data_IF_531937614936
#
_entry.id   IF_531937614936
#
_cell.length_a   1.000
_cell.length_b   1.000
_cell.length_c   1.000
_cell.angle_alpha   90.00
_cell.angle_beta   90.00
_cell.angle_gamma   90.00
#
_symmetry.space_group_name_H-M   'P 1'
#
loop_
_entity.id
_entity.type
_entity.pdbx_description
1 polymer ?
#
# COMPACT_ATOMS: atom_id res chain seq x y z
N UNK A 1 -0.60 -2.05 24.34
CA UNK A 1 -0.92 -1.54 23.35
C UNK A 1 -2.37 -1.61 22.59
N UNK A 2 -3.28 -1.26 22.65
CA UNK A 2 -4.71 -1.10 21.92
C UNK A 2 -4.91 -1.18 20.04
N UNK A 3 -6.04 -1.66 20.28
CA UNK A 3 -6.15 -1.73 18.69
C UNK A 3 -6.53 -0.27 18.33
N UNK A 4 -6.30 0.18 17.35
CA UNK A 4 -7.18 1.44 16.75
C UNK A 4 -8.81 1.31 16.14
N UNK A 5 -9.26 0.04 15.86
CA UNK A 5 -10.04 -0.79 15.20
C UNK A 5 -10.05 -2.18 15.98
N UNK A 6 -10.64 -2.69 17.06
CA UNK A 6 -10.59 -3.88 17.41
C UNK A 6 -11.67 -4.46 16.21
N UNK A 7 -11.66 -5.77 15.55
CA UNK A 7 -12.42 -6.30 14.73
C UNK A 7 -13.85 -7.13 15.85
N UNK A 8 -14.89 -7.39 15.26
CA UNK A 8 -16.12 -7.40 16.07
C UNK A 8 -16.30 -8.94 16.22
N UNK A 9 -15.14 -9.53 15.26
CA UNK A 9 -15.23 -11.03 14.95
C UNK A 9 -14.62 -12.08 16.53
N UNK A 10 -14.46 -13.11 16.79
CA UNK A 10 -14.28 -13.90 17.90
C UNK A 10 -13.18 -14.19 17.77
N UNK A 11 -12.79 -14.03 16.40
CA UNK A 11 -10.99 -14.63 15.95
C UNK A 11 -10.71 -13.85 14.91
N UNK A 12 -9.74 -13.88 14.60
CA UNK A 12 -9.14 -12.81 13.64
C UNK A 12 -7.55 -13.52 12.70
N UNK A 13 -7.60 -13.60 11.41
CA UNK A 13 -6.51 -14.11 11.11
C UNK A 13 -5.25 -13.81 11.39
N UNK A 14 -4.25 -14.21 11.59
CA UNK A 14 -3.26 -13.82 12.15
C UNK A 14 -2.43 -13.73 10.35
N UNK A 15 -1.57 -12.83 10.10
CA UNK A 15 -0.39 -12.49 9.48
C UNK A 15 0.89 -13.57 9.74
N UNK A 16 0.94 -14.71 9.39
CA UNK A 16 1.51 -16.09 9.91
C UNK A 16 3.28 -15.30 9.45
N UNK A 17 3.42 -15.28 8.41
CA UNK A 17 4.65 -13.97 7.37
C UNK A 17 5.94 -13.03 8.41
N UNK A 18 4.59 -12.28 9.24
CA UNK A 18 4.72 -11.10 9.52
C UNK A 18 4.83 -11.83 10.84
N UNK A 19 3.99 -12.27 11.69
CA UNK A 19 4.63 -13.33 13.20
C UNK A 19 6.23 -13.67 12.94
N UNK A 20 6.04 -14.72 12.00
CA UNK A 20 7.59 -15.49 11.98
C UNK A 20 8.95 -14.25 11.75
N UNK A 21 8.77 -13.48 10.88
CA UNK A 21 9.71 -12.18 10.52
C UNK A 21 10.21 -11.56 12.05
N UNK A 22 9.21 -11.31 12.76
CA UNK A 22 9.45 -10.44 13.57
C UNK A 22 9.88 -11.34 15.08
N UNK A 23 9.63 -12.57 15.19
CA UNK A 23 10.15 -13.58 15.92
C UNK A 23 12.00 -13.96 15.63
N UNK A 24 11.84 -14.23 14.65
CA UNK A 24 13.19 -14.42 13.63
C UNK A 24 14.25 -13.09 13.81
N UNK A 25 13.52 -11.82 13.59
CA UNK A 25 14.11 -10.74 13.97
C UNK A 25 15.00 -10.72 15.70
N UNK A 26 14.10 -11.25 16.44
CA UNK A 26 14.72 -11.40 17.67
C UNK A 26 15.39 -12.40 18.31
N UNK A 27 15.89 -13.26 16.96
CA UNK A 27 16.38 -14.68 17.36
C UNK A 27 16.08 -15.53 18.08
N UNK A 28 14.49 -15.28 18.56
CA UNK A 28 13.56 -16.75 18.75
C UNK A 28 13.14 -17.26 18.13
N UNK A 29 12.91 -18.54 18.80
CA UNK A 29 12.44 -19.80 17.93
C UNK A 29 10.62 -20.35 18.30
N UNK A 30 10.45 -20.68 17.91
CA UNK A 30 8.29 -21.02 18.44
C UNK A 30 8.55 -21.26 20.22
N UNK A 31 9.23 -22.00 20.39
CA UNK A 31 8.96 -22.45 21.71
C UNK A 31 9.28 -21.33 22.73
N UNK A 32 10.31 -20.61 22.49
CA UNK A 32 10.70 -19.12 23.41
C UNK A 32 9.79 -18.07 23.20
N UNK A 33 9.62 -18.04 21.61
CA UNK A 33 7.86 -16.86 21.61
C UNK A 33 7.11 -17.20 22.83
N UNK A 34 6.53 -18.62 22.22
CA UNK A 34 5.71 -19.52 23.26
C UNK A 34 5.44 -18.88 24.73
N UNK A 35 7.13 -19.34 25.44
CA UNK A 35 7.38 -19.54 26.52
C UNK A 35 6.89 -17.78 27.01
N UNK A 36 7.86 -17.16 26.59
CA UNK A 36 7.75 -15.60 26.77
C UNK A 36 6.37 -14.71 26.48
N UNK A 37 4.90 -15.19 25.73
CA UNK A 37 4.09 -14.91 25.52
C UNK A 37 2.69 -15.20 26.47
N UNK A 38 3.17 -16.62 27.17
CA UNK A 38 2.88 -17.65 28.39
C UNK A 38 1.73 -18.42 27.29
N UNK A 39 2.06 -18.86 26.16
CA UNK A 39 1.35 -19.82 25.32
C UNK A 39 1.73 -20.79 24.84
N UNK A 40 1.22 -21.83 24.01
CA UNK A 40 1.50 -23.32 23.79
C UNK A 40 2.67 -23.15 22.70
N UNK A 41 3.68 -23.74 22.24
CA UNK A 41 4.31 -24.09 20.99
C UNK A 41 3.49 -23.86 19.68
N UNK A 42 2.57 -24.76 19.65
CA UNK A 42 0.80 -25.42 19.01
C UNK A 42 0.96 -24.28 18.64
N UNK A 43 0.21 -23.64 19.50
CA UNK A 43 -0.57 -21.72 19.23
C UNK A 43 0.59 -21.29 18.10
N UNK A 44 1.80 -20.70 18.64
CA UNK A 44 2.49 -20.43 17.67
C UNK A 44 2.75 -20.76 16.50
N UNK A 45 3.09 -22.10 16.52
CA UNK A 45 2.40 -22.98 15.05
C UNK A 45 1.09 -22.83 14.37
N UNK A 46 0.35 -22.69 14.76
CA UNK A 46 -0.86 -22.33 14.50
C UNK A 46 -0.94 -20.95 14.04
N UNK A 47 -0.46 -20.05 14.34
CA UNK A 47 -0.65 -18.82 14.42
C UNK A 47 0.73 -18.05 13.03
N UNK A 48 1.69 -18.57 12.87
CA UNK A 48 2.76 -18.84 12.50
C UNK A 48 2.24 -19.36 10.62
N UNK A 49 1.19 -20.51 10.86
CA UNK A 49 0.48 -21.62 9.56
C UNK A 49 -0.81 -20.31 9.14
N UNK A 50 -0.61 -19.09 9.52
CA UNK A 50 -1.82 -18.05 9.04
C UNK A 50 -3.18 -18.37 9.74
N UNK A 51 -2.96 -19.51 10.81
CA UNK A 51 -4.64 -19.61 11.28
C UNK A 51 -4.99 -18.20 12.02
N UNK A 52 -6.52 -18.54 12.94
CA UNK A 52 -7.17 -17.85 13.34
C UNK A 52 -6.88 -17.92 14.52
N UNK A 53 -6.97 -16.61 15.59
CA UNK A 53 -6.52 -16.16 16.95
C UNK A 53 -7.27 -15.27 17.21
N UNK A 54 -7.95 -15.44 18.77
CA UNK A 54 -8.85 -14.21 19.00
C UNK A 54 -7.82 -12.81 19.29
N UNK A 55 -8.68 -11.89 19.16
CA UNK A 55 -7.92 -10.29 19.56
C UNK A 55 -7.05 -10.12 20.75
N UNK A 56 -7.52 -10.75 21.72
CA UNK A 56 -6.37 -10.73 22.45
C UNK A 56 -5.67 -11.65 23.04
N UNK A 57 -5.39 -12.58 21.76
CA UNK A 57 -3.93 -13.34 21.72
C UNK A 57 -3.35 -12.83 21.11
N UNK A 58 -3.81 -11.60 19.85
CA UNK A 58 -2.88 -10.69 19.13
C UNK A 58 -2.24 -9.71 19.87
N UNK A 59 -2.69 -8.99 20.47
CA UNK A 59 -2.76 -8.02 21.71
C UNK A 59 -1.33 -8.57 22.63
N UNK A 60 -1.15 -9.78 23.12
CA UNK A 60 0.06 -10.45 23.88
C UNK A 60 0.97 -10.81 23.32
N UNK A 61 0.91 -10.81 21.75
CA UNK A 61 1.89 -11.43 21.10
C UNK A 61 2.34 -10.08 20.40
N UNK A 62 1.23 -9.23 19.95
CA UNK A 62 2.07 -7.86 19.33
C UNK A 62 2.92 -7.57 20.89
N UNK A 63 2.46 -7.24 22.07
CA UNK A 63 3.39 -6.80 23.19
C UNK A 63 4.57 -7.88 23.40
N UNK A 64 4.34 -9.02 23.24
CA UNK A 64 5.77 -9.70 22.92
C UNK A 64 6.77 -9.15 22.56
N UNK A 65 6.11 -9.15 21.24
CA UNK A 65 7.10 -9.14 20.16
C UNK A 65 7.77 -7.35 20.62
N UNK A 66 7.18 -6.62 20.91
CA UNK A 66 7.39 -5.29 21.15
C UNK A 66 8.51 -4.59 21.66
N UNK A 67 9.43 -3.59 21.11
CA UNK A 67 10.45 -3.27 21.59
C UNK A 67 10.19 -1.80 21.46
N UNK A 68 11.06 -0.85 22.31
CA UNK A 68 10.95 0.53 22.58
C UNK A 68 11.46 1.37 20.86
N UNK A 69 12.46 0.61 20.11
CA UNK A 69 12.66 1.16 18.79
C UNK A 69 11.74 0.39 18.10
N UNK A 70 11.18 -0.61 18.28
CA UNK A 70 10.58 -1.44 17.12
C UNK A 70 8.77 -1.68 17.72
N UNK A 71 8.05 -1.05 17.88
CA UNK A 71 6.33 -1.40 18.46
C UNK A 71 5.96 -1.98 17.36
N UNK A 72 5.49 -2.89 17.70
CA UNK A 72 4.45 -4.39 17.27
C UNK A 72 3.04 -3.66 18.16
N UNK A 73 2.36 -3.79 16.86
CA UNK A 73 0.75 -3.53 16.87
C UNK A 73 -0.35 -4.61 16.62
N UNK A 74 -1.11 -5.01 17.88
CA UNK A 74 -2.10 -5.96 16.60
C UNK A 74 -2.43 -6.05 15.50
N UNK A 75 -2.81 -4.74 14.92
CA UNK A 75 -3.18 -4.86 13.21
C UNK A 75 -1.86 -5.44 12.45
N UNK A 76 -0.82 -5.03 12.82
CA UNK A 76 0.73 -5.71 12.13
C UNK A 76 0.39 -7.15 11.87
N UNK A 77 0.08 -8.05 12.65
CA UNK A 77 -0.28 -8.90 13.07
C UNK A 77 -1.41 -9.36 12.57
N UNK A 78 -2.38 -8.78 11.91
CA UNK A 78 -4.08 -9.43 11.20
C UNK A 78 -3.69 -8.59 10.30
N UNK A 79 -2.81 -7.70 9.09
CA UNK A 79 -2.92 -7.20 8.34
C UNK A 79 -2.19 -7.88 7.39
N UNK A 80 -2.48 -7.58 5.99
CA UNK A 80 -1.80 -8.27 4.99
C UNK A 80 -0.94 -7.36 3.94
N UNK A 81 -0.57 -6.35 4.12
CA UNK A 81 0.24 -5.20 2.80
C UNK A 81 -0.10 -5.51 1.76
N UNK A 82 0.62 -6.85 0.98
CA UNK A 82 0.55 -6.97 -0.74
C UNK A 82 -0.56 -7.35 -1.06
N UNK A 83 -2.03 -8.04 0.08
CA UNK A 83 -3.05 -7.65 -0.40
C UNK A 83 -4.05 -6.47 -0.66
N UNK A 84 -3.94 -5.75 0.67
CA UNK A 84 -4.32 -4.11 0.30
C UNK A 84 -3.37 -3.43 -0.74
N UNK A 85 -2.67 -3.37 -1.11
CA UNK A 85 -1.56 -2.53 -1.62
C UNK A 85 -2.23 -3.27 -3.36
N UNK A 86 -2.68 -4.35 -3.68
CA UNK A 86 -3.42 -5.09 -4.74
C UNK A 86 -5.02 -4.39 -4.88
N UNK A 87 -5.57 -3.94 -3.78
CA UNK A 87 -7.22 -4.48 -3.51
C UNK A 87 -7.02 -2.37 -4.02
N UNK A 88 -5.51 -1.77 -3.60
CA UNK A 88 -5.96 -0.35 -3.76
C UNK A 88 -5.19 -0.26 -5.20
N UNK A 89 -4.43 -0.69 -6.18
CA UNK A 89 -4.10 -0.90 -7.52
C UNK A 89 -5.46 -1.35 -7.92
N UNK A 90 -6.03 -2.31 -7.69
CA UNK A 90 -7.14 -2.97 -8.43
C UNK A 90 -8.38 -2.16 -8.31
N UNK A 91 -8.42 -1.10 -7.28
CA UNK A 91 -9.56 -0.32 -7.03
C UNK A 91 -9.14 1.03 -7.87
N UNK A 92 -8.18 1.47 -8.15
CA UNK A 92 -7.35 2.41 -9.01
C UNK A 92 -7.74 1.79 -10.24
N UNK A 93 -7.56 0.76 -10.88
CA UNK A 93 -8.12 0.18 -11.82
C UNK A 93 -9.34 0.58 -12.50
N UNK A 94 -10.23 0.47 -11.80
CA UNK A 94 -11.80 -0.09 -11.86
C UNK A 94 -12.78 1.17 -11.68
N UNK A 95 -12.44 2.36 -10.52
CA UNK A 95 -13.17 3.18 -10.14
C UNK A 95 -12.55 4.58 -10.36
N UNK A 96 -11.01 4.72 -11.04
CA UNK A 96 -10.11 5.68 -11.27
C UNK A 96 -10.48 6.71 -10.15
N UNK A 97 -11.33 8.24 -10.38
CA UNK A 97 -11.54 9.12 -9.24
C UNK A 97 -12.06 8.92 -8.00
N UNK A 98 -12.96 7.28 -8.31
CA UNK A 98 -13.52 7.21 -6.77
C UNK A 98 -12.45 6.04 -5.98
N UNK A 99 -11.33 6.04 -6.55
CA UNK A 99 -9.96 5.00 -5.49
C UNK A 99 -10.43 5.67 -4.69
N UNK A 100 -10.12 6.69 -3.96
CA UNK A 100 -9.67 7.14 -2.73
C UNK A 100 -11.32 6.62 -1.89
N UNK A 101 -12.08 7.11 -2.04
CA UNK A 101 -13.76 6.33 -1.71
C UNK A 101 -13.80 5.30 -1.72
N UNK A 102 -13.46 4.24 -2.36
CA UNK A 102 -13.44 2.86 -2.29
C UNK A 102 -12.33 1.99 -1.48
N UNK A 103 -11.06 2.81 -1.00
CA UNK A 103 -10.46 2.55 -0.45
C UNK A 103 -10.12 3.49 1.08
N UNK A 104 -10.91 4.21 1.40
CA UNK A 104 -11.05 4.66 2.25
C UNK A 104 -10.85 4.19 3.77
N UNK A 105 -11.43 2.84 3.91
CA UNK A 105 -10.99 2.11 5.55
C UNK A 105 -9.97 1.82 5.51
N UNK A 106 -8.78 1.73 4.22
CA UNK A 106 -7.49 1.44 4.23
C UNK A 106 -6.54 2.80 4.24
N UNK A 107 -7.09 3.80 4.25
CA UNK A 107 -6.12 4.84 4.19
C UNK A 107 -5.96 5.50 5.94
N UNK A 108 -4.89 5.71 6.01
CA UNK A 108 -4.48 6.95 7.47
C UNK A 108 -5.25 8.07 7.03
N UNK A 109 -5.37 8.92 8.00
CA UNK A 109 -6.42 10.35 8.01
C UNK A 109 -5.31 11.33 7.58
N UNK A 110 -4.22 11.20 8.25
CA UNK A 110 -2.78 11.87 7.39
C UNK A 110 -1.42 11.05 6.79
N UNK A 111 -2.07 10.16 5.70
CA UNK A 111 -1.79 9.49 4.33
C UNK A 111 -0.95 10.90 4.02
N UNK A 112 0.50 10.31 3.43
CA UNK A 112 1.10 11.52 2.84
C UNK A 112 0.99 11.01 1.37
N UNK A 113 0.79 11.52 0.27
CA UNK A 113 1.42 10.91 -0.80
C UNK A 113 2.19 11.91 -2.10
N UNK A 114 2.83 11.45 -2.53
CA UNK A 114 4.05 12.13 -3.32
C UNK A 114 4.31 11.60 -5.13
N UNK A 115 4.54 12.20 -5.62
CA UNK A 115 4.69 12.44 -7.32
C UNK A 115 5.67 12.94 -7.63
N UNK A 116 6.54 12.61 -8.82
CA UNK A 116 7.82 13.28 -9.48
C UNK A 116 6.89 14.51 -10.64
N UNK A 117 7.64 15.61 -10.38
CA UNK A 117 7.60 16.51 -11.92
C UNK A 117 7.06 18.00 -11.58
N UNK A 118 7.17 18.55 -12.08
CA UNK A 118 6.65 19.73 -12.21
C UNK A 118 5.11 20.02 -12.63
N UNK A 119 4.52 20.48 -11.67
CA UNK A 119 3.07 20.63 -11.51
C UNK A 119 2.61 21.76 -12.29
N UNK A 120 3.49 22.46 -12.95
CA UNK A 120 2.95 23.46 -14.54
C UNK A 120 2.96 22.26 -15.42
N UNK A 121 3.44 20.99 -15.24
CA UNK A 121 3.17 19.92 -16.62
C UNK A 121 2.24 19.15 -15.72
N UNK A 122 2.02 18.62 -14.50
CA UNK A 122 1.67 17.55 -14.01
C UNK A 122 1.29 18.14 -13.16
N UNK A 123 -0.27 18.47 -13.03
CA UNK A 123 -0.71 19.26 -11.54
C UNK A 123 -0.98 17.98 -10.46
N UNK A 124 -1.35 17.26 -10.83
CA UNK A 124 -1.32 15.90 -9.80
C UNK A 124 0.61 16.17 -8.97
N UNK A 125 1.48 16.29 -9.89
CA UNK A 125 2.95 16.09 -8.88
C UNK A 125 3.19 16.56 -7.48
N UNK A 126 4.24 16.35 -7.27
CA UNK A 126 3.89 16.82 -5.58
C UNK A 126 3.64 16.58 -4.29
N UNK A 127 3.97 17.11 -3.07
CA UNK A 127 3.34 16.59 -2.15
C UNK A 127 1.82 16.80 -1.48
N UNK A 128 0.76 15.84 -1.23
CA UNK A 128 -0.59 16.07 -0.64
C UNK A 128 -0.67 15.37 0.09
N UNK A 129 -1.34 15.76 1.86
CA UNK A 129 -0.88 15.02 2.93
C UNK A 129 -2.86 14.90 2.91
N UNK A 130 -3.22 13.92 3.88
CA UNK A 130 -4.38 13.74 4.56
C UNK A 130 -5.18 13.08 3.15
N UNK A 131 -6.19 12.54 4.18
CA UNK A 131 -7.11 11.29 2.86
C UNK A 131 -7.36 12.38 1.49
N UNK A 132 -7.74 14.19 1.93
CA UNK A 132 -8.49 14.86 0.84
C UNK A 132 -6.92 15.20 -0.13
N UNK A 133 -6.42 15.21 0.36
CA UNK A 133 -5.25 15.53 -0.61
C UNK A 133 -4.45 13.91 -1.45
N UNK A 134 -4.85 12.94 -0.77
CA UNK A 134 -5.00 11.26 -1.93
C UNK A 134 -6.17 11.65 -2.74
N UNK A 135 -7.61 11.58 -2.43
CA UNK A 135 -8.47 12.19 -3.47
C UNK A 135 -8.22 13.43 -4.72
N UNK A 136 -7.59 14.12 -4.22
CA UNK A 136 -6.84 15.45 -4.76
C UNK A 136 -6.71 14.84 -6.32
N UNK A 137 -5.10 13.97 -5.95
CA UNK A 137 -3.84 13.82 -6.17
C UNK A 137 -4.70 12.73 -7.78
N UNK A 138 -5.76 11.78 -7.54
CA UNK A 138 -6.15 11.11 -8.38
C UNK A 138 -6.94 12.02 -9.28
N UNK A 139 -8.21 13.38 -8.96
CA UNK A 139 -8.93 13.98 -9.44
C UNK A 139 -7.97 14.61 -10.58
N UNK A 140 -6.62 15.27 -9.80
CA UNK A 140 -5.91 16.03 -10.73
C UNK A 140 -5.36 14.94 -11.93
N UNK A 141 -4.97 13.98 -11.66
CA UNK A 141 -4.55 12.96 -12.52
C UNK A 141 -5.19 12.62 -13.57
N UNK A 142 -6.45 12.33 -13.39
CA UNK A 142 -7.59 12.28 -14.16
C UNK A 142 -8.07 13.53 -15.06
N UNK A 143 -7.88 14.53 -14.62
CA UNK A 143 -8.42 15.56 -15.41
C UNK A 143 -7.54 16.03 -16.22
N UNK A 144 -6.21 15.74 -16.65
CA UNK A 144 -5.28 15.41 -17.54
C UNK A 144 -4.83 14.22 -18.29
N UNK A 145 -5.22 13.37 -17.52
CA UNK A 145 -4.76 11.91 -18.20
C UNK A 145 -5.89 11.32 -18.74
N UNK A 146 -5.58 10.54 -19.84
CA UNK A 146 -6.39 9.45 -19.93
C UNK A 146 -5.91 8.27 -20.53
N UNK A 147 -6.84 7.06 -20.26
CA UNK A 147 -6.55 6.09 -20.00
C UNK A 147 -6.49 5.07 -21.12
N UNK A 148 -5.87 4.03 -21.78
CA UNK A 148 -6.55 3.23 -23.28
C UNK A 148 -7.10 1.97 -22.18
N UNK A 149 -6.23 1.03 -21.43
CA UNK A 149 -6.18 -0.10 -21.09
C UNK A 149 -6.20 -0.36 -19.64
N UNK A 150 -7.51 0.17 -18.69
CA UNK A 150 -7.57 0.28 -17.73
C UNK A 150 -7.17 -0.98 -16.70
N UNK A 151 -6.83 -2.02 -17.25
CA UNK A 151 -6.95 -3.45 -16.62
C UNK A 151 -5.16 -3.78 -17.55
N UNK A 152 -4.63 -2.89 -17.48
CA UNK A 152 -3.03 -2.79 -17.88
C UNK A 152 -2.60 -3.26 -16.96
N UNK A 153 -2.57 -2.38 -16.00
CA UNK A 153 -1.60 -2.23 -14.83
C UNK A 153 -1.81 -3.02 -13.51
N UNK A 154 -3.12 -4.02 -13.72
CA UNK A 154 -3.61 -5.01 -12.86
C UNK A 154 -2.67 -6.25 -13.53
N UNK A 155 -3.15 -5.80 -14.67
CA UNK A 155 -2.47 -7.57 -15.41
C UNK A 155 -0.53 -7.56 -15.32
N UNK A 156 0.33 -6.74 -15.34
CA UNK A 156 1.09 -6.49 -15.41
C UNK A 156 2.02 -6.28 -13.70
N UNK A 157 1.20 -6.44 -12.80
CA UNK A 157 1.24 -5.64 -11.50
C UNK A 157 2.13 -7.07 -10.63
N UNK A 158 3.31 -6.56 -10.22
CA UNK A 158 4.23 -7.82 -9.35
C UNK A 158 4.19 -6.87 -8.12
N UNK A 159 4.08 -7.67 -7.04
CA UNK A 159 4.47 -7.31 -5.75
C UNK A 159 5.69 -7.19 -4.67
N UNK A 160 6.43 -6.82 -4.62
CA UNK A 160 7.43 -7.10 -3.21
C UNK A 160 6.53 -6.46 -2.29
N UNK A 161 7.16 -7.27 -1.19
CA UNK A 161 6.55 -6.37 0.51
C UNK A 161 8.28 -6.80 1.18
N UNK A 162 8.19 -6.01 2.30
CA UNK A 162 9.40 -6.16 3.53
C UNK A 162 8.13 -5.41 4.67
N UNK A 163 8.22 -6.19 5.58
CA UNK A 163 7.24 -5.86 6.24
C UNK A 163 5.68 -4.94 5.95
N UNK A 164 5.91 -4.06 6.33
CA UNK A 164 4.64 -3.04 6.60
C UNK A 164 5.18 -1.62 4.97
N UNK A 165 6.22 -2.02 4.48
CA UNK A 165 6.54 -1.52 2.77
C UNK A 165 6.51 -2.51 1.78
N UNK A 166 5.29 -2.01 0.71
CA UNK A 166 5.10 -2.72 -0.42
C UNK A 166 5.71 -1.69 -1.33
N UNK A 167 6.49 -2.31 -2.59
CA UNK A 167 6.31 -2.10 -3.76
C UNK A 167 5.72 -2.81 -4.67
N UNK A 168 5.06 -1.92 -5.80
CA UNK A 168 4.03 -2.53 -6.57
C UNK A 168 4.62 -2.11 -8.14
N UNK A 169 4.91 -2.92 -8.88
CA UNK A 169 5.44 -2.52 -10.28
C UNK A 169 4.65 -2.92 -11.15
N UNK A 170 4.52 -1.95 -12.00
CA UNK A 170 3.50 -2.47 -13.42
C UNK A 170 3.51 -1.50 -14.74
N UNK A 171 3.00 -1.97 -15.81
CA UNK A 171 2.63 -0.76 -16.57
C UNK A 171 1.60 0.03 -17.12
N UNK A 172 1.42 1.12 -16.84
CA UNK A 172 0.58 1.84 -17.44
C UNK A 172 0.63 2.61 -18.71
N UNK A 173 -0.82 2.33 -18.92
CA UNK A 173 -1.19 2.97 -21.02
C UNK A 173 -1.87 4.01 -20.31
N UNK A 174 -1.36 5.39 -20.18
CA UNK A 174 -2.30 6.07 -20.05
C UNK A 174 -1.35 7.58 -21.00
N UNK A 175 -2.11 8.22 -21.12
CA UNK A 175 -1.68 9.55 -21.82
C UNK A 175 -2.51 10.75 -21.74
N UNK A 176 -1.81 12.21 -22.38
CA UNK A 176 -2.51 13.48 -22.38
C UNK A 176 -4.26 13.31 -23.02
N UNK A 177 -4.98 13.90 -21.95
CA UNK A 177 -5.79 13.74 -23.20
C UNK A 177 -6.24 14.33 -24.35
N UNK A 178 -6.85 14.05 -25.49
CA UNK A 178 -6.59 14.82 -26.69
C UNK A 178 -5.27 14.23 -27.46
N UNK A 179 -4.39 13.63 -26.38
CA UNK A 179 -3.32 12.63 -27.44
C UNK A 179 -3.82 11.56 -28.71
N UNK A 180 -3.80 10.98 -29.39
CA UNK A 180 -3.92 10.15 -30.28
C UNK A 180 -2.75 9.05 -29.82
N UNK A 181 -1.94 8.96 -29.61
CA UNK A 181 -0.66 8.26 -29.43
C UNK A 181 -1.15 7.47 -28.39
N UNK A 182 -1.50 6.33 -28.69
CA UNK A 182 -1.45 4.75 -27.53
C UNK A 182 -0.41 3.75 -27.67
N UNK A 183 0.50 5.04 -26.59
CA UNK A 183 1.71 4.15 -26.52
C UNK A 183 2.01 2.94 -25.77
N UNK A 184 2.89 2.23 -25.45
CA UNK A 184 2.68 0.82 -25.41
C UNK A 184 2.69 0.43 -24.16
N UNK A 185 2.43 1.83 -23.10
CA UNK A 185 2.65 1.77 -21.90
C UNK A 185 3.54 2.32 -20.99
N UNK A 186 4.10 2.74 -19.88
CA UNK A 186 4.81 3.26 -19.34
C UNK A 186 5.42 2.49 -17.93
N UNK A 187 6.65 1.71 -17.63
CA UNK A 187 6.94 1.08 -16.18
C UNK A 187 6.62 2.41 -15.32
N UNK A 188 6.14 1.75 -14.11
CA UNK A 188 6.16 2.97 -12.91
C UNK A 188 5.82 1.95 -11.33
N UNK A 189 6.40 2.57 -10.77
CA UNK A 189 6.43 1.70 -9.25
C UNK A 189 5.19 2.25 -8.64
N UNK A 190 4.49 1.94 -7.78
CA UNK A 190 4.26 2.29 -6.38
C UNK A 190 4.73 1.76 -5.42
N UNK A 191 5.08 3.52 -4.40
CA UNK A 191 5.54 2.38 -2.81
C UNK A 191 4.26 2.93 -2.00
N UNK A 192 4.23 2.08 -1.25
CA UNK A 192 3.25 1.96 -0.07
C UNK A 192 3.55 1.53 1.38
N UNK A 193 3.41 2.60 2.14
CA UNK A 193 3.79 2.23 3.48
C UNK A 193 2.60 2.34 4.05
N UNK A 194 2.58 1.31 5.20
CA UNK A 194 1.32 0.73 6.31
C UNK A 194 1.89 0.62 7.50
N UNK A 195 0.97 1.64 8.28
CA UNK A 195 1.24 1.78 9.61
C UNK A 195 -0.52 1.19 10.26
N UNK A 196 -0.76 0.50 11.44
CA UNK A 196 -1.35 -0.33 12.26
C UNK A 196 -2.58 -0.24 11.30
N UNK A 197 -2.26 -1.16 9.70
CA UNK A 197 -2.94 -1.86 8.84
C UNK A 197 -3.72 -0.90 7.88
N UNK A 198 -3.11 0.46 8.28
CA UNK A 198 -3.73 1.64 7.07
C UNK A 198 -2.26 2.23 6.17
N UNK A 199 -2.28 2.96 4.94
CA UNK A 199 -1.87 3.33 4.37
C UNK A 199 -1.81 4.52 4.96
N UNK A 200 -0.03 4.85 4.77
CA UNK A 200 0.09 6.34 5.66
C UNK A 200 0.99 6.91 4.74
N UNK A 201 1.79 6.29 3.72
CA UNK A 201 2.26 7.15 2.98
C UNK A 201 2.30 6.28 1.21
N UNK A 202 2.03 6.80 0.27
CA UNK A 202 1.82 6.38 -1.00
C UNK A 202 2.36 7.25 -1.95
N UNK A 203 3.65 6.43 -2.59
CA UNK A 203 4.39 6.97 -3.27
C UNK A 203 4.21 6.88 -5.15
N UNK A 204 3.72 7.43 -5.86
CA UNK A 204 3.85 7.20 -7.70
C UNK A 204 5.47 7.66 -8.14
N UNK A 205 5.79 6.59 -8.58
CA UNK A 205 7.18 7.02 -9.72
C UNK A 205 7.44 6.42 -11.50
N UNK A 206 7.50 7.52 -11.60
CA UNK A 206 7.17 7.32 -13.57
C UNK A 206 8.07 8.79 -13.59
N UNK A 207 8.55 7.57 -14.81
CA UNK A 207 9.68 8.88 -15.31
C UNK A 207 9.17 10.25 -15.78
N UNK A 208 8.98 11.17 -14.83
CA UNK A 208 8.66 12.47 -15.09
C UNK A 208 8.92 13.24 -15.91
N UNK A 209 10.58 13.01 -16.69
CA UNK A 209 11.27 13.86 -17.40
C UNK A 209 11.07 13.67 -18.93
N UNK A 210 11.08 12.08 -19.09
CA UNK A 210 10.84 11.50 -20.64
C UNK A 210 8.98 12.16 -20.71
N UNK A 211 8.08 12.21 -19.81
CA UNK A 211 6.90 12.27 -19.77
C UNK A 211 7.13 13.86 -19.97
N UNK A 212 7.52 14.89 -19.60
CA UNK A 212 7.71 16.17 -19.86
C UNK A 212 8.23 16.76 -21.15
N UNK A 213 9.48 15.79 -21.68
CA UNK A 213 9.69 15.80 -22.72
C UNK A 213 8.65 15.53 -24.34
N UNK A 214 8.14 14.78 -24.31
CA UNK A 214 6.93 14.14 -24.76
C UNK A 214 5.32 15.26 -24.75
N UNK A 215 5.26 16.13 -23.45
CA UNK A 215 4.43 17.37 -23.54
C UNK A 215 4.74 18.19 -23.91
N UNK A 216 6.45 18.97 -23.66
CA UNK A 216 6.87 20.28 -25.09
C UNK A 216 6.82 19.58 -26.19
N UNK A 217 7.18 18.73 -26.38
CA UNK A 217 7.21 18.42 -28.49
C UNK A 217 5.82 18.61 -28.70
N UNK A 218 4.73 17.92 -28.23
CA UNK A 218 3.02 18.14 -28.49
C UNK A 218 2.87 19.75 -28.25
N UNK A 219 2.75 20.24 -27.60
CA UNK A 219 2.79 21.55 -27.35
C UNK A 219 3.36 22.46 -28.63
N UNK A 220 4.95 21.97 -29.01
CA UNK A 220 5.45 22.64 -30.42
C UNK A 220 4.83 22.37 -31.34
N UNK A 221 4.43 21.46 -31.36
CA UNK A 221 3.85 21.06 -32.72
C UNK A 221 2.33 21.39 -33.20
N UNK A 222 1.34 21.27 -31.93
CA UNK A 222 0.10 21.61 -32.40
C UNK A 222 -0.38 23.46 -31.32
N UNK A 223 0.66 24.23 -30.62
CA UNK A 223 0.31 25.52 -29.90
C UNK A 223 0.72 26.59 -31.04
#
# INVERSE_FOLDING_TARGET
MEWLQQPHGRSVRCNGDALRRLRTRRHWTQPELASLAGFTTRLIAKAEAGGALSPSTLEVLAETLSTAQHPVFPEDLAFWPKAAARHIVESFAKHERQCAARCHQLLAPDIRVTAPGDPAVFPFAGVRDTIDGFDDFWRQYFAVMQRFDKLQIVRTLRLVAEDNLVVALAHEGATYKGWQDTDAGCPIAFVFEFHRGRLASFEDHFDAATAAAKVAEHRRRHG
#
